data_IF_786588209987
#
_entry.id   IF_786588209987
#
_cell.length_a   1.000
_cell.length_b   1.000
_cell.length_c   1.000
_cell.angle_alpha   90.00
_cell.angle_beta   90.00
_cell.angle_gamma   90.00
#
_symmetry.space_group_name_H-M   'P 1'
#
loop_
_entity.id
_entity.type
_entity.pdbx_description
1 polymer ?
#
# COMPACT_ATOMS: atom_id res chain seq x y z
N UNK A 1 -10.00 -3.35 -11.07
CA UNK A 1 -9.12 -2.65 -10.55
C UNK A 1 -8.89 -2.09 -9.14
N UNK A 2 -9.77 -1.17 -8.21
CA UNK A 2 -9.56 -1.01 -6.74
C UNK A 2 -8.90 -1.81 -6.10
N UNK A 3 -10.19 -2.98 -6.27
CA UNK A 3 -10.00 -4.27 -4.99
C UNK A 3 -8.61 -5.22 -5.62
N UNK A 4 -8.58 -4.67 -7.10
CA UNK A 4 -6.92 -5.83 -7.41
C UNK A 4 -5.57 -5.29 -6.59
N UNK A 5 -5.46 -3.76 -6.65
CA UNK A 5 -4.63 -2.85 -5.58
C UNK A 5 -4.11 -3.37 -4.55
N UNK A 6 -5.33 -3.50 -4.06
CA UNK A 6 -5.74 -3.66 -2.33
C UNK A 6 -5.27 -4.76 -2.08
N UNK A 7 -5.70 -6.12 -2.83
CA UNK A 7 -5.21 -7.56 -2.85
C UNK A 7 -3.69 -7.76 -3.07
N UNK A 8 -2.90 -6.95 -3.65
CA UNK A 8 -1.57 -6.43 -4.47
C UNK A 8 -0.84 -6.02 -3.14
N UNK A 9 -1.34 -5.04 -2.48
CA UNK A 9 -1.08 -4.74 -1.48
C UNK A 9 -0.93 -5.37 -0.20
N UNK A 10 -2.14 -6.22 -0.06
CA UNK A 10 -2.65 -6.82 1.12
C UNK A 10 -1.59 -8.07 1.00
N UNK A 11 -1.25 -8.57 0.23
CA UNK A 11 -0.28 -9.77 0.16
C UNK A 11 1.16 -9.70 0.02
N UNK A 12 1.49 -7.97 0.03
CA UNK A 12 2.78 -7.52 0.28
C UNK A 12 2.88 -7.33 1.77
N UNK A 13 2.45 -7.15 2.68
CA UNK A 13 2.21 -7.16 4.10
C UNK A 13 2.17 -8.01 4.78
N UNK A 14 2.26 -7.49 6.32
CA UNK A 14 2.58 -8.43 7.57
C UNK A 14 1.25 -8.62 7.58
N UNK A 15 0.82 -9.97 8.27
CA UNK A 15 -0.49 -10.52 8.20
C UNK A 15 -1.43 -9.38 9.82
N UNK A 16 -0.36 -8.86 10.50
CA UNK A 16 -0.94 -7.78 11.70
C UNK A 16 -1.49 -6.81 10.65
N UNK A 17 -0.82 -5.95 9.92
CA UNK A 17 -1.22 -4.86 8.93
C UNK A 17 -2.39 -5.52 8.29
N UNK A 18 -2.80 -6.80 7.48
CA UNK A 18 -3.77 -7.40 6.61
C UNK A 18 -4.85 -6.98 7.33
N UNK A 19 -4.71 -7.22 8.98
CA UNK A 19 -6.11 -6.92 9.97
C UNK A 19 -6.40 -5.70 9.94
N UNK A 20 -5.28 -5.39 10.33
CA UNK A 20 -5.64 -3.19 10.55
C UNK A 20 -6.83 -2.79 9.36
N UNK A 21 -5.60 -3.18 8.14
CA UNK A 21 -6.10 -2.48 7.01
C UNK A 21 -8.18 -3.03 6.58
N UNK A 22 -8.04 -4.44 7.13
CA UNK A 22 -9.83 -5.10 6.98
C UNK A 22 -10.44 -4.26 8.18
N UNK A 23 -9.71 -3.93 9.06
CA UNK A 23 -10.54 -3.68 10.24
C UNK A 23 -11.21 -1.80 9.83
N UNK A 24 -10.32 -1.23 8.86
CA UNK A 24 -10.71 -0.15 8.12
C UNK A 24 -11.92 0.31 7.49
N UNK A 25 -12.46 1.56 7.62
CA UNK A 25 -13.72 1.81 7.24
C UNK A 25 -13.14 1.74 5.29
N UNK A 26 -13.78 1.54 4.13
CA UNK A 26 -13.77 1.62 3.25
C UNK A 26 -13.13 2.62 2.48
N UNK A 27 -13.07 3.97 3.37
CA UNK A 27 -12.71 5.40 2.64
C UNK A 27 -11.63 5.50 3.05
N UNK A 28 -11.18 5.10 3.79
CA UNK A 28 -9.13 4.85 5.21
C UNK A 28 -8.64 3.77 4.07
N UNK A 29 -9.31 2.68 3.51
CA UNK A 29 -8.70 1.43 2.91
C UNK A 29 -8.69 2.01 1.34
N UNK A 30 -9.48 3.05 0.69
CA UNK A 30 -9.18 3.85 -0.48
C UNK A 30 -8.13 4.95 -0.35
N UNK A 31 -7.85 5.94 0.89
CA UNK A 31 -6.75 6.40 0.81
C UNK A 31 -5.60 5.60 1.27
N UNK A 32 -5.45 4.94 1.48
CA UNK A 32 -4.33 4.10 1.72
C UNK A 32 -3.53 3.27 0.28
N UNK A 33 -4.56 3.15 -0.13
CA UNK A 33 -4.33 2.49 -1.42
C UNK A 33 -4.02 4.08 -2.53
N UNK A 34 -4.08 4.66 -2.43
CA UNK A 34 -3.84 5.89 -3.33
C UNK A 34 -2.46 6.11 -3.22
N UNK A 35 -2.48 5.90 -1.73
CA UNK A 35 -0.70 6.36 -1.32
C UNK A 35 0.08 5.05 -1.55
N UNK A 36 -0.16 3.93 -1.32
CA UNK A 36 0.32 3.05 -2.14
C UNK A 36 0.77 3.05 -3.40
N UNK A 37 -0.37 3.82 -4.17
CA UNK A 37 0.25 4.19 -5.40
C UNK A 37 0.65 5.40 -6.35
N UNK A 38 0.58 6.03 -5.48
CA UNK A 38 1.42 7.27 -5.45
C UNK A 38 3.03 6.81 -5.48
N UNK A 39 2.85 5.86 -4.33
CA UNK A 39 4.41 5.65 -3.68
C UNK A 39 5.17 4.63 -4.86
N UNK A 40 4.30 4.46 -6.10
CA UNK A 40 4.47 3.48 -7.17
C UNK A 40 4.74 2.18 -6.40
N UNK A 41 3.75 1.25 -5.39
CA UNK A 41 3.81 0.25 -5.48
C UNK A 41 2.64 -0.84 -6.62
N UNK A 42 1.94 -0.34 -6.80
CA UNK A 42 1.01 -0.94 -8.25
C UNK A 42 1.61 -0.92 -9.34
N UNK A 43 2.49 0.07 -9.32
CA UNK A 43 3.04 0.27 -10.78
C UNK A 43 3.86 -1.17 -11.43
N UNK A 44 3.50 -1.86 -12.50
CA UNK A 44 4.35 -2.88 -12.76
C UNK A 44 5.36 -1.73 -13.94
N UNK A 45 5.82 -0.81 -13.59
CA UNK A 45 6.44 0.35 -14.83
C UNK A 45 7.75 -0.27 -14.03
N UNK A 46 8.23 -1.34 -13.89
CA UNK A 46 9.84 -2.05 -14.23
C UNK A 46 10.69 -0.69 -15.17
N UNK A 47 11.29 0.20 -15.00
CA UNK A 47 12.36 0.83 -15.89
C UNK A 47 11.82 2.07 -16.55
N UNK A 48 12.14 3.27 -15.21
CA UNK A 48 13.13 4.15 -15.90
C UNK A 48 13.62 4.82 -14.30
N UNK A 49 14.60 4.38 -14.39
CA UNK A 49 15.69 4.49 -13.49
C UNK A 49 15.37 5.81 -12.65
N UNK A 50 15.23 5.57 -10.92
CA UNK A 50 15.24 6.70 -10.23
C UNK A 50 15.62 6.11 -9.13
N UNK A 51 16.65 5.99 -8.08
CA UNK A 51 16.45 5.61 -6.76
C UNK A 51 16.04 4.54 -5.73
N UNK A 52 17.00 4.08 -5.02
CA UNK A 52 16.73 2.47 -4.44
C UNK A 52 15.57 2.93 -2.92
N UNK A 53 14.65 3.55 -3.21
CA UNK A 53 13.47 3.99 -2.42
C UNK A 53 12.11 2.80 -2.68
N UNK A 54 12.11 1.49 -2.84
CA UNK A 54 10.65 0.45 -2.96
C UNK A 54 10.41 0.65 -1.27
N UNK A 55 9.31 1.74 -1.45
CA UNK A 55 8.64 1.50 -0.53
C UNK A 55 8.31 0.16 0.41
N UNK A 56 8.53 0.04 1.66
CA UNK A 56 7.86 -0.71 2.20
C UNK A 56 6.71 -0.63 2.39
N UNK A 57 5.89 -1.85 2.15
CA UNK A 57 4.43 -1.28 2.24
C UNK A 57 4.05 -1.54 3.77
N UNK A 58 4.51 -2.10 4.88
CA UNK A 58 4.84 -2.46 6.12
C UNK A 58 4.93 -0.94 6.65
N UNK A 59 5.96 -0.21 6.27
CA UNK A 59 6.38 1.31 7.12
C UNK A 59 5.21 2.09 6.31
N UNK A 60 4.86 1.73 5.24
CA UNK A 60 3.57 2.36 4.53
C UNK A 60 2.12 2.55 5.24
N UNK A 61 1.77 1.08 6.18
CA UNK A 61 0.66 1.45 6.54
C UNK A 61 1.20 1.88 7.97
N UNK A 62 2.73 1.81 9.00
CA UNK A 62 2.44 2.26 9.88
C UNK A 62 2.34 3.60 9.85
N UNK A 63 2.90 4.37 8.84
CA UNK A 63 3.13 5.74 8.71
C UNK A 63 1.33 6.27 8.47
N UNK A 64 0.50 5.66 7.86
CA UNK A 64 -0.76 5.61 7.49
C UNK A 64 -1.69 5.65 8.98
N UNK A 65 -1.17 4.71 9.76
CA UNK A 65 -1.53 4.18 10.89
C UNK A 65 -1.64 5.57 12.44
N UNK A 66 -0.74 6.01 11.96
CA UNK A 66 0.46 7.62 12.89
C UNK A 66 -0.21 8.36 12.78
N UNK A 67 -1.00 8.92 11.38
CA UNK A 67 -1.18 10.08 10.92
C UNK A 67 -2.48 9.90 11.13
#
# INVERSE_FOLDING_TARGET
MAMEALSKLMDQISPDHQDWVNSLPRERQLELLKMWEDHGGNTELGNIGTDSNSVDPDALIEKFRKH
#
